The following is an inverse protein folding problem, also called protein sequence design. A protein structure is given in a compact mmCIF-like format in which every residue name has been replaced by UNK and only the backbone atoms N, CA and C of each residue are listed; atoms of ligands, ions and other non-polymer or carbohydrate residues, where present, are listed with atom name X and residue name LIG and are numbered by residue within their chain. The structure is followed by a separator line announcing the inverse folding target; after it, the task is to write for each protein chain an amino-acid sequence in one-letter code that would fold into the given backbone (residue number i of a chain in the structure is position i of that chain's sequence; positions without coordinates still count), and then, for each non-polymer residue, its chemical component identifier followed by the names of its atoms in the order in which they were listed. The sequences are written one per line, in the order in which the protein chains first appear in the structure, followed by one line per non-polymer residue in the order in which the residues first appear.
data_IF_542686071582
#
_entry.id   IF_542686071582
#
_cell.length_a   1.000
_cell.length_b   1.000
_cell.length_c   1.000
_cell.angle_alpha   90.00
_cell.angle_beta   90.00
_cell.angle_gamma   90.00
#
_symmetry.space_group_name_H-M   'P 1'
#
loop_
_entity.id
_entity.type
_entity.pdbx_description
1 polymer ?
#
# COMPACT_ATOMS: atom_id res chain seq x y z
N UNK A 1 -0.11 25.92 8.17
CA UNK A 1 -0.57 25.21 7.02
C UNK A 1 -0.06 23.86 7.54
N UNK A 2 -0.65 22.72 6.76
CA UNK A 2 -0.74 21.04 7.39
C UNK A 2 0.27 20.23 5.97
N UNK A 3 1.29 19.05 6.26
CA UNK A 3 1.41 18.36 5.32
C UNK A 3 0.24 17.66 4.36
N UNK A 4 0.06 17.63 3.52
CA UNK A 4 -0.76 17.27 2.22
C UNK A 4 -0.27 16.09 1.42
N UNK A 5 -0.60 15.35 1.15
CA UNK A 5 -0.49 14.23 -0.14
C UNK A 5 -1.54 13.73 -0.93
N UNK A 6 -1.11 14.06 -2.50
CA UNK A 6 -1.95 14.36 -3.67
C UNK A 6 -1.45 12.98 -4.47
N UNK A 7 -2.66 12.02 -4.62
CA UNK A 7 -1.95 10.93 -5.33
C UNK A 7 -2.16 11.55 -6.60
N UNK A 8 -1.59 10.92 -7.79
CA UNK A 8 -2.13 11.09 -9.29
C UNK A 8 -3.04 9.96 -9.29
N UNK A 9 -3.49 10.15 -10.92
CA UNK A 9 -4.56 9.50 -11.42
C UNK A 9 -4.63 7.84 -11.27
N UNK A 10 -5.02 7.28 -11.24
CA UNK A 10 -4.87 5.64 -11.41
C UNK A 10 -4.79 5.23 -12.78
N UNK A 11 -4.11 4.47 -13.53
CA UNK A 11 -3.92 3.93 -14.97
C UNK A 11 -5.19 3.29 -15.11
N UNK A 12 -6.37 3.87 -16.41
CA UNK A 12 -7.69 3.57 -16.53
C UNK A 12 -7.93 1.81 -16.77
N UNK A 13 -6.86 1.07 -16.66
CA UNK A 13 -6.35 -0.61 -16.30
C UNK A 13 -5.33 -0.49 -15.40
N UNK A 14 -6.45 -1.42 -14.38
CA UNK A 14 -5.96 -2.30 -13.60
C UNK A 14 -5.51 -3.49 -14.15
N UNK A 15 -4.07 -4.14 -13.74
CA UNK A 15 -3.01 -4.79 -13.83
C UNK A 15 -1.84 -5.49 -12.90
N UNK A 16 -1.26 -6.54 -12.91
CA UNK A 16 -0.30 -6.88 -11.89
C UNK A 16 0.73 -6.21 -12.62
N UNK A 17 0.66 -6.22 -14.00
CA UNK A 17 2.49 -5.41 -14.87
C UNK A 17 1.72 -4.09 -14.81
N UNK A 18 0.69 -3.66 -14.33
CA UNK A 18 0.73 -2.05 -14.67
C UNK A 18 1.28 -1.02 -13.95
N UNK A 19 2.25 -0.18 -14.14
CA UNK A 19 2.42 0.50 -12.67
C UNK A 19 1.37 1.06 -12.29
N UNK A 20 1.59 1.18 -10.50
CA UNK A 20 0.51 0.70 -10.05
C UNK A 20 -0.25 2.63 -9.60
N UNK A 21 -1.57 2.75 -9.40
CA UNK A 21 -1.37 3.92 -9.03
C UNK A 21 -1.05 4.32 -7.19
N UNK A 22 -0.55 5.04 -6.91
CA UNK A 22 0.13 5.28 -5.61
C UNK A 22 1.83 6.65 -5.78
N UNK A 23 1.68 7.27 -6.72
CA UNK A 23 2.76 8.04 -7.00
C UNK A 23 1.38 9.22 -6.91
N UNK A 24 2.43 10.37 -6.69
CA UNK A 24 2.03 11.53 -6.47
C UNK A 24 2.76 12.80 -6.08
N UNK A 25 2.80 13.58 -5.34
CA UNK A 25 3.29 14.75 -4.78
C UNK A 25 2.81 15.34 -3.54
N UNK A 26 3.51 15.28 -2.26
CA UNK A 26 4.02 15.49 -0.97
C UNK A 26 3.69 17.71 -1.34
N UNK A 27 2.86 18.37 -0.31
CA UNK A 27 3.11 19.46 -0.39
C UNK A 27 3.09 20.09 1.10
N UNK A 28 4.28 20.32 1.50
CA UNK A 28 5.36 20.92 2.01
C UNK A 28 4.50 22.58 2.74
N UNK A 29 4.15 22.54 3.62
CA UNK A 29 3.42 24.40 4.94
C UNK A 29 4.27 25.38 4.58
N UNK A 30 5.80 24.98 3.23
CA UNK A 30 6.28 26.35 2.96
C UNK A 30 6.53 26.63 1.47
N UNK A 31 5.38 25.63 1.03
CA UNK A 31 5.16 25.68 -0.10
C UNK A 31 6.15 24.59 -1.35
N UNK A 32 6.99 24.04 -0.81
CA UNK A 32 8.12 23.11 -1.23
C UNK A 32 6.87 22.13 -1.36
N UNK A 33 7.27 21.25 -2.65
CA UNK A 33 6.29 20.25 -3.09
C UNK A 33 7.85 18.73 -3.73
N UNK A 34 7.52 17.53 -2.74
CA UNK A 34 8.48 16.38 -2.92
C UNK A 34 7.47 15.34 -4.02
N UNK A 35 8.01 14.40 -5.18
CA UNK A 35 7.84 13.22 -5.22
C UNK A 35 7.29 12.80 -4.36
N UNK A 36 6.22 12.07 -4.31
CA UNK A 36 5.34 11.32 -3.57
C UNK A 36 5.65 9.55 -4.38
N UNK A 37 5.27 8.26 -3.10
CA UNK A 37 5.26 7.25 -3.70
C UNK A 37 4.69 6.10 -2.53
N UNK A 38 3.43 5.85 -2.59
CA UNK A 38 2.66 5.20 -1.76
C UNK A 38 3.18 3.78 -2.15
N UNK A 39 3.76 3.15 -0.62
CA UNK A 39 4.27 1.47 -0.31
C UNK A 39 2.72 0.77 -1.21
N UNK A 40 3.34 0.12 -1.87
CA UNK A 40 2.44 -1.24 -2.87
C UNK A 40 2.33 -2.82 -1.61
N UNK A 41 1.35 -2.95 -1.63
CA UNK A 41 1.03 -4.35 -0.71
C UNK A 41 0.50 -5.10 -1.86
N UNK A 42 1.19 -6.12 -2.34
CA UNK A 42 0.43 -6.68 -2.94
C UNK A 42 1.23 -8.18 -3.19
N UNK A 43 0.12 -9.47 -3.49
CA UNK A 43 0.63 -10.92 -2.98
C UNK A 43 -0.42 -11.37 -2.04
N UNK A 44 -0.65 -12.37 -2.39
CA UNK A 44 -1.52 -13.75 -1.65
C UNK A 44 -0.06 -14.77 -0.87
N UNK A 45 0.08 -14.87 0.39
CA UNK A 45 0.50 -15.49 1.26
C UNK A 45 0.13 -16.98 0.94
N UNK A 46 0.76 -17.85 -0.17
CA UNK A 46 0.17 -19.29 0.17
C UNK A 46 0.47 -20.10 1.61
N UNK A 47 -0.69 -20.59 1.59
CA UNK A 47 -1.06 -21.54 2.68
C UNK A 47 0.19 -22.29 3.66
N UNK A 48 0.84 -22.48 2.61
CA UNK A 48 2.51 -23.04 2.82
C UNK A 48 3.58 -22.18 3.03
N UNK A 49 3.50 -21.08 3.17
CA UNK A 49 4.58 -20.18 2.73
C UNK A 49 5.41 -19.63 4.37
N UNK A 50 6.43 -20.81 4.85
CA UNK A 50 7.10 -20.60 6.19
C UNK A 50 7.80 -18.98 5.79
N UNK A 51 7.88 -18.56 4.60
CA UNK A 51 8.48 -16.87 4.80
C UNK A 51 8.58 -16.14 5.65
N UNK A 52 9.61 -15.80 6.09
CA UNK A 52 9.86 -14.69 7.05
C UNK A 52 9.27 -13.11 6.55
N UNK A 53 8.79 -12.69 7.19
CA UNK A 53 8.91 -11.04 6.37
C UNK A 53 10.23 -10.38 6.64
N UNK A 54 10.39 -10.06 5.11
CA UNK A 54 11.93 -9.55 4.84
C UNK A 54 11.60 -7.53 4.74
N UNK A 55 12.85 -7.43 5.47
CA UNK A 55 12.68 -5.59 4.89
C UNK A 55 13.96 -6.21 4.02
N UNK A 56 14.00 -5.43 2.93
CA UNK A 56 15.10 -4.81 1.39
C UNK A 56 15.25 -3.56 1.26
N UNK A 57 16.53 -2.88 0.96
CA UNK A 57 16.37 -1.68 0.62
C UNK A 57 15.61 -1.20 -0.17
N UNK A 58 15.15 -0.52 -0.57
CA UNK A 58 14.30 0.29 -1.40
C UNK A 58 15.21 0.90 -2.23
N UNK A 59 14.88 0.60 -3.96
CA UNK A 59 15.23 1.42 -5.06
C UNK A 59 14.08 1.94 -5.42
N UNK A 60 14.36 3.43 -5.17
CA UNK A 60 13.52 4.47 -5.13
C UNK A 60 12.91 4.88 -6.57
N UNK A 61 14.12 4.95 -7.55
CA UNK A 61 14.01 4.82 -8.55
C UNK A 61 13.05 3.79 -9.68
N UNK A 62 12.94 2.85 -8.57
CA UNK A 62 12.16 1.37 -9.59
C UNK A 62 10.90 1.49 -8.81
N UNK A 63 10.85 2.20 -7.39
CA UNK A 63 9.38 1.96 -6.89
C UNK A 63 7.93 2.24 -7.37
N UNK A 64 7.42 1.28 -7.94
CA UNK A 64 5.84 1.16 -8.73
C UNK A 64 6.18 0.47 -9.66
N UNK A 65 7.52 -0.14 -10.44
CA UNK A 65 7.97 -1.18 -11.58
C UNK A 65 6.92 -2.49 -11.09
N UNK A 66 6.43 -3.50 -11.95
CA UNK A 66 5.96 -4.40 -11.13
C UNK A 66 6.98 -5.52 -10.90
N UNK A 67 6.64 -5.91 -9.76
CA UNK A 67 7.61 -6.80 -8.91
C UNK A 67 8.29 -8.68 -9.90
N UNK A 68 9.12 -8.94 -9.62
CA UNK A 68 9.92 -9.32 -10.30
C UNK A 68 9.27 -11.05 -10.33
N UNK A 69 8.67 -11.28 -11.55
CA UNK A 69 7.42 -12.72 -11.12
C UNK A 69 8.36 -13.92 -10.62
N UNK A 70 8.04 -15.01 -9.42
CA UNK A 70 8.27 -16.01 -9.25
C UNK A 70 7.00 -16.71 -9.22
N UNK A 71 6.69 -17.63 -10.55
CA UNK A 71 5.53 -18.40 -10.40
C UNK A 71 5.66 -19.07 -9.16
N UNK A 72 4.18 -18.72 -8.24
CA UNK A 72 3.93 -19.46 -7.01
C UNK A 72 2.73 -20.31 -7.33
N UNK A 73 2.88 -22.17 -7.35
CA UNK A 73 1.67 -22.48 -7.79
C UNK A 73 0.14 -22.26 -6.36
N UNK A 74 -0.68 -21.74 -7.06
CA UNK A 74 -1.96 -21.38 -5.52
C UNK A 74 -2.26 -22.76 -5.44
N UNK A 75 -2.29 -23.31 -3.90
CA UNK A 75 -2.52 -24.14 -3.62
C UNK A 75 -3.85 -23.56 -2.49
N UNK A 76 -4.83 -23.03 -2.72
CA UNK A 76 -5.91 -22.64 -2.09
C UNK A 76 -6.15 -20.93 -1.29
N UNK A 77 -6.66 -20.40 -1.32
CA UNK A 77 -6.82 -19.52 -0.98
C UNK A 77 -6.53 -18.91 0.73
N UNK A 78 -5.33 -18.87 0.44
CA UNK A 78 -5.23 -18.11 1.96
C UNK A 78 -5.16 -16.79 1.97
N UNK A 79 -5.13 -15.94 3.37
CA UNK A 79 -5.43 -14.63 3.99
C UNK A 79 -4.12 -13.55 2.57
N UNK A 80 -5.13 -12.61 2.26
CA UNK A 80 -4.10 -11.53 1.82
C UNK A 80 -3.52 -10.94 2.48
N UNK A 81 -2.18 -10.45 1.47
CA UNK A 81 -1.28 -9.71 2.44
C UNK A 81 -1.65 -8.50 2.79
N UNK A 82 -2.86 -7.82 2.25
CA UNK A 82 -3.56 -6.77 3.05
C UNK A 82 -4.79 -7.25 4.05
N UNK A 83 -4.89 -8.29 4.12
CA UNK A 83 -6.04 -8.88 5.47
C UNK A 83 -4.60 -8.67 6.25
N UNK A 84 -3.45 -8.99 5.97
CA UNK A 84 -2.66 -9.35 7.24
C UNK A 84 -2.09 -8.00 7.89
N UNK A 85 -2.15 -7.16 6.87
CA UNK A 85 -1.42 -5.86 7.18
C UNK A 85 -2.26 -5.31 7.77
N UNK A 86 -3.63 -5.31 7.91
CA UNK A 86 -4.96 -5.01 8.19
C UNK A 86 -4.71 -5.17 9.71
N UNK A 87 -4.94 -6.43 10.04
CA UNK A 87 -4.72 -6.85 11.11
C UNK A 87 -3.48 -6.99 12.32
N UNK A 88 -2.85 -6.92 11.72
CA UNK A 88 -1.50 -6.13 12.02
C UNK A 88 -1.77 -4.89 12.90
N UNK A 89 -2.02 -3.93 11.87
CA UNK A 89 -2.53 -2.21 12.53
C UNK A 89 -3.72 -2.46 13.53
N UNK A 90 -4.45 -2.83 13.16
CA UNK A 90 -5.75 -3.10 14.33
C UNK A 90 -4.96 -3.58 15.51
N UNK A 91 -4.33 -4.79 15.79
CA UNK A 91 -3.34 -5.44 16.70
C UNK A 91 -2.76 -4.25 17.65
N UNK A 92 -1.70 -3.43 16.62
CA UNK A 92 -0.74 -2.34 16.46
C UNK A 92 -1.64 -1.19 17.99
N UNK A 93 -2.68 -0.53 17.07
CA UNK A 93 -3.38 -0.03 17.50
C UNK A 93 -3.65 -0.07 18.63
N UNK A 94 -4.77 -1.22 19.06
CA UNK A 94 -5.22 -1.63 20.46
C UNK A 94 -3.80 -1.58 21.51
N UNK A 95 -2.91 -2.23 20.91
CA UNK A 95 -1.66 -1.96 21.84
C UNK A 95 -1.22 -0.35 22.68
N UNK A 96 -1.81 0.37 22.09
CA UNK A 96 -0.94 2.01 21.94
C UNK A 96 -2.42 2.61 23.24
N UNK A 97 -3.51 1.97 22.47
CA UNK A 97 -4.66 2.78 22.99
C UNK A 97 -5.38 3.51 22.07
N UNK A 98 -4.83 3.49 20.82
CA UNK A 98 -5.21 4.68 19.80
C UNK A 98 -6.59 5.09 19.70
N UNK A 99 -7.21 6.17 19.83
CA UNK A 99 -7.88 6.48 19.79
C UNK A 99 -8.36 6.60 18.13
N UNK A 100 -10.10 5.74 18.16
CA UNK A 100 -10.59 5.56 16.83
C UNK A 100 -10.93 6.23 15.74
N UNK A 101 -10.59 6.76 14.68
CA UNK A 101 -10.72 7.95 13.89
C UNK A 101 -12.59 7.46 12.95
N UNK A 102 -12.99 8.19 13.28
CA UNK A 102 -14.31 8.08 12.65
C UNK A 102 -14.46 7.55 11.22
N UNK A 103 -15.00 6.38 11.04
CA UNK A 103 -15.31 5.49 9.77
C UNK A 103 -15.22 6.86 8.55
N UNK A 104 -14.92 6.71 6.75
CA UNK A 104 -14.82 7.64 6.18
C UNK A 104 -16.41 7.57 5.16
N UNK A 105 -17.10 8.32 5.56
CA UNK A 105 -18.66 8.58 4.78
C UNK A 105 -17.66 8.60 3.30
N UNK A 106 -18.48 7.81 2.55
CA UNK A 106 -18.15 8.04 0.90
C UNK A 106 -18.90 9.10 0.75
N UNK A 107 -18.03 10.22 0.31
CA UNK A 107 -18.35 11.07 -0.92
C UNK A 107 -20.12 11.17 -1.87
N UNK A 108 -20.57 11.58 -1.40
CA UNK A 108 -22.31 11.98 -3.12
C UNK A 108 -21.17 12.46 -3.65
N UNK A 109 -20.93 11.73 -4.61
CA UNK A 109 -20.65 12.72 -6.10
C UNK A 109 -21.95 12.71 -6.83
N UNK A 110 -22.54 14.28 -7.04
CA UNK A 110 -23.45 14.29 -7.68
C UNK A 110 -23.58 14.69 -9.08
#
# INVERSE_FOLDING_TARGET
ARLRIVLDAPPVTAGPDVPAAGRGRLGHPDGRVTPFQAGRVTGRIPRTATLRPTVVPLEWERMGDPPTRRPVRELGNGPTDLALLASALDRAARSVEATPVAALTPAHHS
#
